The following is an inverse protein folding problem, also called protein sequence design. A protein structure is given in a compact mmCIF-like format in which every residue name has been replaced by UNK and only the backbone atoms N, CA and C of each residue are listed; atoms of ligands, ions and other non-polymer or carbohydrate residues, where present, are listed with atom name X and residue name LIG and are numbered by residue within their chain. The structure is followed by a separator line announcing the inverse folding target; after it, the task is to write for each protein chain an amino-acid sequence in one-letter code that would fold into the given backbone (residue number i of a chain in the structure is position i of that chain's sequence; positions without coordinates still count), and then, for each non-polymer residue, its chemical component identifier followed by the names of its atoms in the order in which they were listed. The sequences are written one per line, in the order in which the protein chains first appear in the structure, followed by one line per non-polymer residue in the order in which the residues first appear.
data_IF_071897044595
#
_entry.id   IF_071897044595
#
_cell.length_a   1.000
_cell.length_b   1.000
_cell.length_c   1.000
_cell.angle_alpha   90.00
_cell.angle_beta   90.00
_cell.angle_gamma   90.00
#
_symmetry.space_group_name_H-M   'P 1'
#
loop_
_entity.id
_entity.type
_entity.pdbx_description
1 polymer ?
#
# COMPACT_ATOMS: atom_id res chain seq x y z
N UNK A 1 -17.08 -29.92 -2.54
CA UNK A 1 -16.17 -30.62 -1.94
C UNK A 1 -15.10 -28.79 -2.03
N UNK A 2 -14.98 -28.04 -0.91
CA UNK A 2 -13.80 -27.06 -1.20
C UNK A 2 -12.89 -27.69 -1.16
N UNK A 3 -11.99 -27.01 -1.37
CA UNK A 3 -10.48 -27.53 -1.19
C UNK A 3 -10.06 -27.52 0.01
N UNK A 4 -9.55 -28.23 0.71
CA UNK A 4 -8.83 -28.17 2.28
C UNK A 4 -7.83 -27.11 2.16
N UNK A 5 -7.57 -25.99 2.49
CA UNK A 5 -7.14 -25.02 2.78
C UNK A 5 -5.71 -25.74 3.33
N UNK A 6 -4.63 -25.40 2.23
CA UNK A 6 -3.16 -25.95 2.28
C UNK A 6 -2.79 -25.45 3.61
N UNK A 7 -1.68 -24.98 4.72
CA UNK A 7 -1.63 -24.09 5.53
C UNK A 7 -1.09 -22.80 5.04
N UNK A 8 -1.50 -21.96 5.85
CA UNK A 8 -1.80 -20.77 5.62
C UNK A 8 -0.81 -20.09 4.01
N UNK A 9 -0.80 -19.74 2.85
CA UNK A 9 -0.41 -19.08 1.78
C UNK A 9 -0.14 -18.15 2.55
N UNK A 10 1.29 -17.64 2.31
CA UNK A 10 0.99 -16.54 2.79
C UNK A 10 1.61 -15.27 1.67
N UNK A 11 1.91 -16.34 0.75
CA UNK A 11 2.12 -15.43 -0.28
C UNK A 11 0.86 -15.18 -1.45
N UNK A 12 0.74 -14.63 -1.32
CA UNK A 12 -1.24 -13.92 -2.59
C UNK A 12 -0.53 -13.85 -4.00
N UNK A 13 -0.75 -14.30 -5.16
CA UNK A 13 -0.20 -14.62 -6.39
C UNK A 13 -1.65 -13.68 -6.78
N UNK A 14 -1.33 -12.55 -8.12
CA UNK A 14 -2.25 -12.58 -8.87
C UNK A 14 -2.15 -12.55 -10.34
N UNK A 15 -0.87 -12.63 -10.54
CA UNK A 15 0.13 -13.19 -11.84
C UNK A 15 0.79 -14.58 -11.84
N UNK A 16 0.74 -15.39 -12.72
CA UNK A 16 2.18 -16.51 -12.96
C UNK A 16 3.43 -16.55 -12.70
N UNK A 17 4.04 -16.83 -11.33
CA UNK A 17 5.40 -16.26 -11.42
C UNK A 17 6.13 -17.43 -11.35
N UNK A 18 7.38 -17.97 -11.88
CA UNK A 18 8.25 -19.16 -12.30
C UNK A 18 9.39 -18.73 -11.38
N UNK A 19 10.05 -19.04 -10.43
CA UNK A 19 11.05 -18.37 -9.79
C UNK A 19 12.11 -19.10 -10.40
N UNK A 20 11.67 -20.73 -10.75
CA UNK A 20 13.14 -20.77 -11.28
C UNK A 20 13.31 -20.09 -12.85
N UNK A 21 12.86 -19.53 -13.53
CA UNK A 21 13.42 -18.40 -14.65
C UNK A 21 13.77 -17.80 -13.80
N UNK A 22 13.26 -17.00 -12.58
CA UNK A 22 14.28 -15.52 -12.17
C UNK A 22 15.40 -15.75 -11.95
N UNK A 23 16.37 -15.15 -12.20
CA UNK A 23 17.82 -15.01 -12.01
C UNK A 23 18.39 -14.16 -11.21
N UNK A 24 17.45 -12.95 -11.31
CA UNK A 24 17.81 -11.48 -10.11
C UNK A 24 16.75 -11.33 -9.23
N UNK A 25 17.49 -10.83 -8.22
CA UNK A 25 16.18 -10.57 -7.06
C UNK A 25 16.08 -9.06 -6.76
N UNK A 26 16.07 -8.09 -7.01
CA UNK A 26 16.35 -6.86 -6.55
C UNK A 26 15.41 -6.32 -5.25
N UNK A 27 15.68 -6.05 -4.64
CA UNK A 27 14.99 -5.74 -3.51
C UNK A 27 14.99 -3.86 -2.99
N UNK A 28 13.90 -3.48 -2.70
CA UNK A 28 13.74 -2.11 -1.98
C UNK A 28 14.38 -2.53 -0.70
N UNK A 29 15.06 -1.09 -0.17
CA UNK A 29 15.37 -1.38 1.49
C UNK A 29 14.47 -0.96 2.34
N UNK A 30 13.95 -0.14 2.48
CA UNK A 30 13.16 0.84 3.72
C UNK A 30 12.13 -0.21 3.89
N UNK A 31 10.86 -0.47 4.69
CA UNK A 31 10.06 -1.17 4.36
C UNK A 31 10.15 -2.68 4.18
N UNK A 32 10.77 -2.96 3.36
CA UNK A 32 11.11 -4.35 2.18
C UNK A 32 11.97 -5.05 2.91
N UNK A 33 13.57 -4.80 2.84
CA UNK A 33 14.19 -5.80 3.27
C UNK A 33 14.67 -5.99 4.21
N UNK A 34 15.02 -4.44 5.05
CA UNK A 34 14.71 -3.84 6.93
C UNK A 34 13.38 -3.18 7.10
N UNK A 35 13.03 -3.61 8.10
CA UNK A 35 11.45 -3.38 8.57
C UNK A 35 12.23 -2.30 9.37
N UNK A 36 10.52 -1.30 9.42
CA UNK A 36 10.56 -0.25 10.66
C UNK A 36 9.66 -0.80 11.49
N UNK A 37 9.66 0.19 12.83
CA UNK A 37 8.32 -0.22 13.60
C UNK A 37 7.94 1.02 12.76
N UNK A 38 6.79 0.73 12.26
CA UNK A 38 5.87 1.70 11.52
C UNK A 38 5.16 2.87 12.16
N UNK A 39 4.80 2.79 13.52
CA UNK A 39 4.19 3.03 13.97
C UNK A 39 5.14 4.70 14.85
N UNK A 40 6.35 4.27 15.10
CA UNK A 40 7.42 4.88 15.99
C UNK A 40 7.97 5.62 15.01
N UNK A 41 8.59 5.13 13.52
CA UNK A 41 8.81 5.93 12.28
C UNK A 41 7.87 6.86 12.07
N UNK A 42 6.63 6.71 12.11
CA UNK A 42 5.16 7.71 11.26
C UNK A 42 5.31 9.03 12.81
N UNK A 43 5.53 8.44 14.04
CA UNK A 43 5.18 9.52 14.54
C UNK A 43 6.17 10.57 14.43
N UNK A 44 7.70 10.28 14.94
CA UNK A 44 8.57 10.95 14.29
C UNK A 44 8.63 12.15 12.94
N UNK A 45 8.27 11.55 11.71
CA UNK A 45 7.64 11.60 11.08
C UNK A 45 6.89 12.89 11.06
N UNK A 46 5.72 12.75 12.12
CA UNK A 46 4.85 13.69 11.76
C UNK A 46 5.65 14.89 13.09
N UNK A 47 6.21 14.71 13.61
CA UNK A 47 6.60 15.76 14.58
C UNK A 47 7.91 16.36 13.84
N UNK A 48 8.17 15.70 12.52
CA UNK A 48 9.31 16.24 12.13
C UNK A 48 8.90 17.49 10.76
N UNK A 49 8.05 16.59 10.48
CA UNK A 49 6.57 18.00 9.61
C UNK A 49 6.37 18.89 10.26
N UNK A 50 5.91 19.04 12.01
CA UNK A 50 5.52 19.74 12.46
C UNK A 50 6.36 21.23 12.91
N UNK A 51 7.36 20.89 13.23
CA UNK A 51 8.70 21.44 13.79
C UNK A 51 9.21 22.28 13.02
N UNK A 52 9.03 21.78 11.28
CA UNK A 52 9.47 22.20 9.88
C UNK A 52 8.46 23.07 9.49
N UNK A 53 6.83 22.76 9.28
CA UNK A 53 5.90 23.90 9.53
C UNK A 53 6.02 24.86 9.83
N UNK A 54 6.17 24.54 11.23
CA UNK A 54 6.57 25.94 12.35
C UNK A 54 7.52 26.74 11.98
N UNK A 55 8.69 26.57 11.74
CA UNK A 55 10.47 26.97 11.47
C UNK A 55 10.53 27.32 10.06
N UNK A 56 9.53 26.57 9.45
CA UNK A 56 10.38 27.62 8.02
C UNK A 56 9.38 27.73 6.96
N UNK A 57 7.92 27.62 7.33
CA UNK A 57 6.61 27.61 6.61
C UNK A 57 5.53 28.80 7.48
N UNK A 58 5.96 29.04 8.92
CA UNK A 58 5.25 30.23 9.45
C UNK A 58 3.76 29.90 9.73
N UNK A 59 3.48 28.34 10.31
CA UNK A 59 2.67 27.74 10.46
C UNK A 59 2.17 28.01 12.23
N UNK A 60 0.92 28.63 12.67
CA UNK A 60 1.39 28.31 14.49
C UNK A 60 1.52 27.71 15.11
N UNK A 61 2.25 28.06 16.03
CA UNK A 61 2.58 27.61 17.04
C UNK A 61 2.58 26.35 17.88
N UNK A 62 0.71 26.34 17.84
CA UNK A 62 -0.43 25.92 18.13
C UNK A 62 0.07 24.33 17.41
N UNK A 63 0.27 23.97 16.18
CA UNK A 63 0.37 22.85 15.54
C UNK A 63 1.12 22.15 16.22
N UNK A 64 2.31 22.27 17.13
CA UNK A 64 3.18 21.49 17.82
C UNK A 64 2.82 20.40 18.93
N UNK A 65 1.53 21.03 19.26
CA UNK A 65 0.24 20.34 20.18
C UNK A 65 -0.46 19.00 19.35
N UNK A 66 -0.42 18.78 17.87
CA UNK A 66 -0.87 18.50 17.21
C UNK A 66 -0.45 16.65 17.77
N UNK A 67 -1.12 15.44 18.34
CA UNK A 67 -0.14 14.27 18.08
C UNK A 67 -0.73 13.14 17.00
N UNK A 68 0.18 12.64 16.71
CA UNK A 68 0.05 11.40 15.76
C UNK A 68 -1.08 10.58 16.21
N UNK A 69 -1.92 10.41 15.23
CA UNK A 69 -2.90 9.10 15.06
C UNK A 69 -3.16 8.12 13.88
N UNK A 70 -2.24 7.29 13.87
CA UNK A 70 -2.05 5.95 13.16
C UNK A 70 -3.55 5.41 12.70
N UNK A 71 -4.66 5.93 12.90
CA UNK A 71 -5.98 5.40 12.85
C UNK A 71 -6.95 6.07 11.66
N UNK A 72 -6.14 7.48 11.97
CA UNK A 72 -6.91 8.41 11.05
C UNK A 72 -6.44 8.54 9.40
N UNK A 73 -5.65 7.64 8.82
CA UNK A 73 -5.51 7.65 7.78
C UNK A 73 -4.78 6.00 7.49
N UNK A 74 -5.26 5.43 6.26
CA UNK A 74 -4.58 3.85 5.78
C UNK A 74 -4.15 4.25 4.08
N UNK A 75 -3.46 2.84 4.02
CA UNK A 75 -2.62 3.04 2.36
C UNK A 75 -4.11 3.20 1.86
N UNK A 76 -3.88 3.92 0.71
CA UNK A 76 -4.22 3.45 -0.34
C UNK A 76 -5.76 4.71 -0.60
N UNK A 77 -5.74 5.62 0.17
CA UNK A 77 -6.26 7.11 0.26
C UNK A 77 -5.82 7.75 -0.69
N UNK A 78 -6.56 8.52 -0.91
CA UNK A 78 -6.86 10.24 -1.65
C UNK A 78 -6.51 11.49 -1.13
N UNK A 79 -5.92 12.71 -1.14
CA UNK A 79 -6.03 13.78 -0.97
C UNK A 79 -6.50 14.43 -1.82
N UNK A 80 -7.79 15.16 -1.37
CA UNK A 80 -8.13 15.68 -2.16
C UNK A 80 -7.69 17.38 -1.84
N UNK A 81 -6.46 17.73 -2.46
CA UNK A 81 -5.87 19.27 -2.36
C UNK A 81 -6.63 20.07 -2.15
N UNK A 82 -7.70 20.77 -3.45
CA UNK A 82 -8.39 21.35 -3.37
C UNK A 82 -9.60 21.52 -2.11
N UNK A 83 -10.23 21.07 -2.16
CA UNK A 83 -11.33 20.64 -1.20
C UNK A 83 -10.90 20.39 0.70
N UNK A 84 -9.56 20.36 0.60
CA UNK A 84 -9.37 19.48 2.11
C UNK A 84 -9.79 18.26 2.29
N UNK A 85 -9.81 17.23 1.54
CA UNK A 85 -10.87 16.32 2.00
C UNK A 85 -9.59 14.93 1.76
N UNK A 86 -10.05 13.89 2.49
CA UNK A 86 -9.48 12.51 2.33
C UNK A 86 -10.71 11.43 1.62
N UNK A 87 -10.30 10.63 0.23
CA UNK A 87 -10.82 10.10 -0.06
C UNK A 87 -10.69 8.14 -0.05
N UNK A 88 -11.42 7.80 0.16
CA UNK A 88 -11.64 6.62 -0.38
C UNK A 88 -12.72 6.00 -1.73
N UNK A 89 -11.66 5.63 -2.59
CA UNK A 89 -11.98 5.26 -3.91
C UNK A 89 -11.62 3.86 -4.19
N UNK A 90 -12.90 3.53 -4.97
CA UNK A 90 -13.10 1.84 -5.67
C UNK A 90 -11.87 1.99 -6.65
N UNK A 91 -12.38 0.53 -7.36
CA UNK A 91 -11.34 0.30 -8.63
C UNK A 91 -12.32 0.85 -9.84
N UNK A 92 -13.25 1.52 -9.24
CA UNK A 92 -14.47 2.28 -10.25
C UNK A 92 -13.66 3.50 -10.43
N UNK A 93 -12.90 4.21 -9.25
CA UNK A 93 -13.19 5.63 -9.33
C UNK A 93 -14.15 6.48 -8.65
N UNK A 94 -15.06 5.74 -7.81
CA UNK A 94 -16.27 5.74 -7.41
C UNK A 94 -15.67 6.00 -5.62
N UNK A 95 -16.09 7.52 -5.40
CA UNK A 95 -15.43 7.63 -3.93
C UNK A 95 -16.96 6.89 -3.06
N UNK A 96 -16.26 6.23 -1.91
CA UNK A 96 -17.04 5.25 -0.77
C UNK A 96 -16.93 5.47 0.28
N UNK A 97 -16.10 6.43 0.46
CA UNK A 97 -15.87 7.43 2.13
C UNK A 97 -15.14 8.62 2.17
N UNK A 98 -15.49 9.27 2.38
CA UNK A 98 -14.74 11.05 2.61
C UNK A 98 -14.88 11.59 4.01
N UNK A 99 -13.40 11.87 4.26
CA UNK A 99 -13.56 13.04 5.51
C UNK A 99 -12.89 14.50 4.99
N UNK A 100 -13.52 15.66 5.62
CA UNK A 100 -13.19 16.46 5.78
C UNK A 100 -12.58 16.85 6.92
N UNK A 101 -11.15 17.34 6.34
CA UNK A 101 -10.22 17.35 7.60
C UNK A 101 -9.97 15.67 8.28
N UNK A 102 -10.62 15.94 9.66
CA UNK A 102 -10.94 14.49 10.11
C UNK A 102 -12.44 13.76 10.24
N UNK A 103 -13.62 14.79 10.21
CA UNK A 103 -14.98 14.67 10.53
C UNK A 103 -15.45 14.24 8.50
N UNK A 104 -16.60 13.45 9.17
CA UNK A 104 -17.13 12.25 7.59
C UNK A 104 -17.73 13.49 7.63
N UNK A 105 -17.97 13.11 6.01
CA UNK A 105 -18.88 14.05 4.79
C UNK A 105 -19.98 12.84 5.04
N UNK A 106 -20.76 13.53 5.20
CA UNK A 106 -22.22 13.10 5.18
C UNK A 106 -22.17 12.40 3.63
N UNK A 107 -23.15 11.79 2.60
CA UNK A 107 -23.76 10.94 1.86
C UNK A 107 -24.32 11.82 0.65
N UNK A 108 -25.05 12.71 1.46
CA UNK A 108 -25.94 13.76 0.23
C UNK A 108 -25.02 14.84 -0.16
N UNK A 109 -24.22 15.06 0.89
CA UNK A 109 -22.93 16.72 0.78
C UNK A 109 -21.49 15.83 -0.60
N UNK A 110 -21.22 14.91 -0.24
CA UNK A 110 -19.93 13.68 -0.90
C UNK A 110 -20.80 13.82 -2.43
N UNK A 111 -21.77 13.11 -2.16
CA UNK A 111 -22.38 13.33 -3.76
C UNK A 111 -22.37 14.82 -4.52
N UNK A 112 -22.94 15.90 -3.52
CA UNK A 112 -23.23 17.11 -4.29
C UNK A 112 -21.47 17.38 -5.31
N UNK A 113 -20.94 17.39 -3.84
CA UNK A 113 -19.29 17.64 -4.37
C UNK A 113 -18.76 17.03 -5.52
N UNK A 114 -19.26 15.71 -5.70
CA UNK A 114 -18.24 14.61 -6.34
C UNK A 114 -19.33 14.00 -7.56
N UNK A 115 -20.42 14.51 -7.92
CA UNK A 115 -21.47 13.95 -8.46
C UNK A 115 -20.93 13.35 -10.30
N UNK A 116 -20.05 14.25 -10.70
CA UNK A 116 -19.50 14.22 -12.28
C UNK A 116 -18.05 14.07 -11.78
N UNK A 117 -17.66 13.59 -11.04
CA UNK A 117 -15.38 14.00 -10.83
C UNK A 117 -15.40 12.27 -10.59
N UNK A 118 -14.35 11.87 -11.44
CA UNK A 118 -13.57 10.94 -11.41
C UNK A 118 -12.32 11.02 -11.02
N UNK A 119 -12.11 10.49 -10.46
CA UNK A 119 -10.50 10.73 -9.61
C UNK A 119 -9.32 10.25 -10.36
N UNK A 120 -8.50 11.27 -11.45
CA UNK A 120 -7.44 10.76 -11.78
C UNK A 120 -6.60 11.42 -10.46
N UNK A 121 -5.47 10.50 -10.41
CA UNK A 121 -4.28 10.15 -9.89
C UNK A 121 -3.45 10.90 -10.68
N UNK A 122 -3.51 10.62 -11.77
CA UNK A 122 -2.47 11.96 -12.92
C UNK A 122 -2.46 12.92 -12.28
N UNK A 123 -3.78 13.43 -12.36
CA UNK A 123 -3.52 15.14 -11.73
C UNK A 123 -3.14 15.56 -10.57
N UNK A 124 -2.14 14.85 -10.35
CA UNK A 124 -0.98 15.45 -9.21
C UNK A 124 -1.18 17.15 -8.63
N UNK A 125 -1.58 17.74 -9.35
CA UNK A 125 -2.40 19.49 -9.13
C UNK A 125 -3.60 19.47 -8.26
N UNK A 126 -3.99 18.47 -8.12
CA UNK A 126 -5.58 18.05 -7.03
C UNK A 126 -5.40 17.20 -6.35
N UNK A 127 -4.82 15.95 -7.14
CA UNK A 127 -5.09 15.10 -6.30
C UNK A 127 -3.76 14.53 -5.89
N UNK A 128 -3.34 13.75 -4.23
CA UNK A 128 -1.88 12.95 -4.36
C UNK A 128 -2.61 11.44 -3.59
N UNK A 129 -1.95 10.77 -3.95
CA UNK A 129 -2.03 9.10 -3.38
C UNK A 129 -1.59 9.10 -2.39
N UNK A 130 -1.80 8.16 -1.02
CA UNK A 130 -1.09 7.56 0.20
C UNK A 130 -1.14 6.08 -0.44
N UNK A 131 0.05 6.03 -0.96
CA UNK A 131 0.71 4.82 -1.70
C UNK A 131 1.56 3.90 -0.85
N UNK A 132 2.56 4.50 0.41
CA UNK A 132 3.50 4.05 0.83
C UNK A 132 3.15 3.99 2.46
N UNK A 133 4.13 3.19 2.83
CA UNK A 133 3.46 3.52 4.99
C UNK A 133 4.15 4.78 5.21
N UNK A 134 5.20 5.94 4.33
CA UNK A 134 5.58 7.10 4.64
C UNK A 134 4.59 8.04 4.49
N UNK A 135 3.43 7.54 3.99
CA UNK A 135 2.43 8.65 3.59
C UNK A 135 1.47 8.86 4.31
N UNK A 136 1.57 8.13 5.57
CA UNK A 136 0.55 8.12 6.51
C UNK A 136 0.38 9.21 7.45
N UNK A 137 1.76 9.81 8.03
CA UNK A 137 2.02 10.84 8.38
C UNK A 137 1.31 12.17 7.81
N UNK A 138 1.43 11.79 6.75
CA UNK A 138 1.15 13.30 5.83
C UNK A 138 -0.79 13.51 5.98
N UNK A 139 -0.92 12.21 5.13
CA UNK A 139 -2.30 12.43 4.97
C UNK A 139 -3.02 12.71 6.91
N UNK A 140 -2.77 12.14 8.14
CA UNK A 140 -3.08 12.55 9.00
C UNK A 140 -2.80 13.74 9.89
N UNK A 141 -1.66 14.76 9.36
CA UNK A 141 -1.11 15.99 9.02
C UNK A 141 -1.97 16.75 8.55
N UNK A 142 -1.94 16.61 7.00
CA UNK A 142 -3.02 17.07 6.71
C UNK A 142 -4.67 17.42 6.55
N UNK A 143 -4.72 16.50 7.27
CA UNK A 143 -6.66 16.34 7.80
C UNK A 143 -6.58 17.15 9.27
N UNK A 144 -5.69 17.00 9.93
CA UNK A 144 -5.64 18.20 11.17
C UNK A 144 -5.12 19.53 10.96
N UNK A 145 -4.57 19.66 9.83
CA UNK A 145 -4.22 21.33 9.55
C UNK A 145 -5.30 21.75 8.86
N UNK A 146 -6.28 20.94 8.07
CA UNK A 146 -7.36 21.29 7.57
C UNK A 146 -8.32 21.75 8.78
N UNK A 147 -8.66 20.68 9.62
CA UNK A 147 -9.75 21.05 10.63
C UNK A 147 -9.13 22.81 11.65
N UNK A 148 -8.09 22.94 11.64
CA UNK A 148 -7.42 23.61 12.29
C UNK A 148 -7.30 25.36 11.88
N UNK A 149 -7.18 24.73 10.30
CA UNK A 149 -7.13 26.21 9.40
C UNK A 149 -8.97 26.54 9.33
N UNK A 150 -9.80 25.51 9.59
CA UNK A 150 -11.18 26.03 9.33
C UNK A 150 -11.90 26.29 10.77
N UNK A 151 -11.37 25.79 11.92
CA UNK A 151 -12.29 25.97 12.61
C UNK A 151 -11.40 27.72 13.63
N UNK A 152 -10.24 27.53 13.42
CA UNK A 152 -9.17 28.74 14.00
C UNK A 152 -8.75 29.81 13.45
N UNK A 153 -8.08 29.13 12.09
CA UNK A 153 -7.35 29.84 11.46
C UNK A 153 -7.44 30.20 9.97
N UNK A 154 -8.58 30.39 9.56
CA UNK A 154 -9.97 30.38 8.15
C UNK A 154 -8.88 31.51 7.54
N UNK A 155 -8.38 32.60 7.68
CA UNK A 155 -7.66 33.68 7.14
C UNK A 155 -6.17 33.83 7.07
N UNK A 156 -5.27 33.36 8.11
CA UNK A 156 -4.05 33.53 8.29
C UNK A 156 -3.05 32.13 7.76
N UNK A 157 -3.85 30.80 7.55
CA UNK A 157 -3.31 29.84 7.33
C UNK A 157 -3.88 29.60 5.67
N UNK A 158 -2.55 29.03 4.89
CA UNK A 158 -2.80 28.76 3.67
C UNK A 158 -4.05 28.16 3.12
N UNK A 159 -4.31 28.09 1.86
CA UNK A 159 -5.14 27.03 1.27
C UNK A 159 -5.03 25.84 1.01
N UNK A 160 -5.78 24.98 1.46
CA UNK A 160 -5.73 23.39 1.12
C UNK A 160 -4.91 22.84 0.63
N UNK A 161 -4.89 23.22 -0.78
CA UNK A 161 -3.76 22.75 -1.42
C UNK A 161 -1.91 23.16 -1.45
N UNK A 162 -1.93 24.15 -0.86
CA UNK A 162 -0.65 24.93 -0.14
C UNK A 162 -0.69 24.48 1.26
N UNK A 163 -1.27 24.10 1.32
CA UNK A 163 -1.56 22.74 2.63
C UNK A 163 -0.37 21.81 2.58
N UNK A 164 -1.26 21.15 1.56
CA UNK A 164 -0.70 19.64 1.28
C UNK A 164 0.14 20.01 0.77
N UNK A 165 0.94 20.63 -0.08
CA UNK A 165 2.55 20.85 -0.90
C UNK A 165 3.31 21.25 0.44
N UNK A 166 2.74 22.39 1.14
CA UNK A 166 3.85 22.80 2.54
C UNK A 166 4.30 21.25 3.42
N UNK A 167 2.87 20.11 3.49
CA UNK A 167 3.04 19.25 4.37
C UNK A 167 3.86 18.06 3.42
N UNK A 168 3.69 17.41 2.81
CA UNK A 168 5.04 17.02 1.85
C UNK A 168 6.15 17.28 1.25
N UNK A 169 6.27 18.94 1.50
CA UNK A 169 8.16 18.96 0.98
C UNK A 169 8.59 19.20 2.62
N UNK A 170 7.56 19.23 3.39
CA UNK A 170 8.38 19.36 5.01
C UNK A 170 8.90 17.95 5.12
N UNK A 171 8.57 16.84 4.69
CA UNK A 171 8.39 15.27 5.02
C UNK A 171 9.56 15.03 3.75
N UNK A 172 9.79 15.52 2.66
CA UNK A 172 10.78 15.47 1.85
C UNK A 172 12.41 16.05 2.22
N UNK A 173 11.59 17.13 2.87
CA UNK A 173 13.04 18.27 3.88
C UNK A 173 13.54 17.26 4.66
N UNK A 174 12.60 16.54 5.68
CA UNK A 174 13.25 15.47 6.77
C UNK A 174 14.17 14.47 6.36
N UNK A 175 13.74 13.97 5.44
CA UNK A 175 14.66 12.75 4.66
C UNK A 175 15.86 13.25 3.91
N UNK A 176 15.45 14.75 3.53
CA UNK A 176 16.99 14.82 3.05
C UNK A 176 18.17 15.55 3.85
N UNK A 177 17.69 16.70 4.97
CA UNK A 177 18.40 17.19 6.11
C UNK A 177 18.68 16.01 6.93
N UNK A 178 18.59 14.62 7.18
CA UNK A 178 19.31 13.96 7.81
C UNK A 178 18.11 13.83 9.08
N UNK A 179 17.15 15.35 9.68
CA UNK A 179 16.67 15.14 10.79
C UNK A 179 15.88 13.56 11.17
N UNK A 180 15.23 13.25 9.97
CA UNK A 180 14.57 11.59 10.28
C UNK A 180 15.97 10.53 10.38
N UNK A 181 16.48 11.00 9.14
CA UNK A 181 17.88 9.31 9.52
C UNK A 181 18.63 9.23 10.76
N UNK A 182 19.10 10.87 11.47
CA UNK A 182 19.83 10.89 12.35
C UNK A 182 19.00 10.45 13.12
N UNK A 183 17.90 10.45 13.76
CA UNK A 183 17.05 10.22 15.09
C UNK A 183 17.05 8.53 14.94
N UNK A 184 16.60 8.21 13.74
CA UNK A 184 16.76 6.50 13.28
C UNK A 184 18.09 6.01 13.71
N UNK A 185 19.21 6.35 13.48
CA UNK A 185 20.85 6.02 13.30
C UNK A 185 21.32 6.33 15.21
N UNK A 186 20.43 7.08 15.65
CA UNK A 186 20.96 7.39 17.01
C UNK A 186 20.00 6.04 17.76
N UNK A 187 19.12 5.49 17.43
CA UNK A 187 17.76 4.78 18.44
C UNK A 187 17.39 3.80 17.41
N UNK A 188 18.70 2.90 16.98
CA UNK A 188 18.18 2.06 15.40
C UNK A 188 17.03 0.51 16.33
N UNK A 189 17.69 0.28 17.67
CA UNK A 189 16.58 -1.02 18.04
C UNK A 189 15.23 -0.28 18.87
N UNK A 190 14.68 0.84 18.82
CA UNK A 190 13.92 2.10 18.76
C UNK A 190 12.78 1.32 17.59
N UNK A 191 13.27 1.76 16.23
CA UNK A 191 12.76 2.08 14.77
C UNK A 191 13.25 1.18 13.77
N UNK A 192 13.65 -0.04 13.56
CA UNK A 192 14.11 -1.06 13.10
C UNK A 192 13.76 -2.43 13.64
N UNK A 193 13.15 -3.43 12.66
CA UNK A 193 12.89 -4.75 13.17
C UNK A 193 13.89 -5.51 12.67
N UNK A 194 14.34 -6.54 13.37
CA UNK A 194 15.39 -7.51 13.13
C UNK A 194 14.84 -8.66 12.64
N UNK A 195 14.88 -8.96 11.59
CA UNK A 195 13.98 -10.16 11.15
C UNK A 195 15.04 -11.43 10.86
N UNK A 196 15.34 -12.33 11.44
CA UNK A 196 16.47 -13.22 11.18
C UNK A 196 15.84 -14.08 9.72
N UNK A 197 15.02 -14.32 9.77
CA UNK A 197 14.31 -15.25 8.48
C UNK A 197 14.41 -14.73 7.60
N UNK A 198 14.45 -13.26 7.42
CA UNK A 198 15.14 -12.69 5.73
C UNK A 198 17.03 -12.86 5.31
N UNK A 199 17.69 -13.18 6.33
CA UNK A 199 18.91 -12.95 6.23
C UNK A 199 19.01 -14.45 6.03
N UNK A 200 18.36 -15.16 6.85
CA UNK A 200 18.47 -17.11 6.28
C UNK A 200 17.64 -17.42 4.88
N UNK A 201 16.80 -17.01 4.67
CA UNK A 201 16.32 -16.45 3.26
C UNK A 201 17.41 -15.92 2.15
N UNK A 202 18.00 -14.93 2.13
CA UNK A 202 19.04 -14.46 1.34
C UNK A 202 20.08 -15.18 1.59
N UNK A 203 20.70 -15.82 2.18
CA UNK A 203 21.64 -17.03 1.70
C UNK A 203 21.04 -18.98 1.35
N UNK A 204 20.00 -18.65 1.83
CA UNK A 204 19.00 -19.44 0.93
C UNK A 204 19.17 -19.83 -0.58
N UNK A 205 18.69 -18.50 -0.96
CA UNK A 205 18.53 -17.85 -2.24
C UNK A 205 19.91 -17.90 -2.96
N UNK A 206 20.57 -17.51 -2.32
CA UNK A 206 22.19 -17.27 -2.59
C UNK A 206 22.90 -18.73 -3.25
N UNK A 207 22.56 -19.28 -2.37
CA UNK A 207 22.93 -21.30 -2.32
C UNK A 207 21.89 -21.85 -3.80
N UNK A 208 21.00 -20.67 -4.18
CA UNK A 208 20.41 -21.44 -5.60
C UNK A 208 20.84 -20.32 -6.45
N UNK A 209 21.94 -20.07 -6.66
CA UNK A 209 22.13 -19.13 -7.63
C UNK A 209 21.51 -17.92 -8.37
N UNK A 210 20.47 -17.57 -7.05
CA UNK A 210 19.43 -16.12 -7.14
C UNK A 210 20.82 -15.26 -7.38
N UNK A 211 21.17 -14.56 -7.78
CA UNK A 211 21.93 -12.99 -7.69
C UNK A 211 21.26 -11.88 -7.26
N UNK A 212 21.89 -11.55 -6.14
CA UNK A 212 20.83 -10.69 -5.26
C UNK A 212 20.98 -8.91 -5.43
N UNK A 213 20.27 -7.94 -5.45
CA UNK A 213 20.96 -6.50 -5.09
C UNK A 213 19.75 -5.54 -4.32
N UNK A 214 19.94 -4.64 -3.94
CA UNK A 214 19.57 -4.00 -3.80
C UNK A 214 19.65 -2.61 -4.82
N UNK A 215 18.20 -1.74 -4.66
CA UNK A 215 17.93 -0.66 -5.32
C UNK A 215 16.89 0.40 -4.31
N UNK A 216 17.67 1.00 -4.10
CA UNK A 216 16.99 2.17 -2.61
C UNK A 216 17.11 3.79 -3.01
N UNK A 217 16.31 4.75 -2.41
CA UNK A 217 16.41 5.97 -2.45
C UNK A 217 17.19 6.36 -1.51
N UNK A 218 17.72 5.60 -0.67
CA UNK A 218 18.21 6.02 0.76
C UNK A 218 19.91 6.09 0.32
N UNK A 219 20.95 6.80 0.83
CA UNK A 219 22.29 6.92 0.32
C UNK A 219 23.35 5.98 1.17
N UNK A 220 24.58 5.86 0.50
CA UNK A 220 24.85 4.82 1.15
C UNK A 220 25.55 4.81 2.46
N UNK A 221 25.83 5.55 3.61
CA UNK A 221 25.72 6.05 4.91
C UNK A 221 24.87 5.10 5.34
N UNK A 222 23.49 5.41 5.32
CA UNK A 222 22.25 5.19 5.40
C UNK A 222 22.17 3.96 5.78
N UNK A 223 22.22 2.95 4.29
CA UNK A 223 22.15 1.68 3.80
C UNK A 223 22.68 0.85 4.83
N UNK A 224 24.42 1.37 4.83
CA UNK A 224 25.36 0.40 5.73
C UNK A 224 25.06 0.46 6.92
N UNK A 225 24.61 1.15 7.56
CA UNK A 225 24.03 1.51 9.11
C UNK A 225 23.05 0.51 9.44
N UNK A 226 22.24 0.75 8.04
CA UNK A 226 21.06 -0.01 8.55
C UNK A 226 20.97 -1.55 8.23
N UNK A 227 21.85 -2.13 6.90
CA UNK A 227 22.84 -3.20 6.96
C UNK A 227 23.90 -3.81 7.71
N UNK A 228 24.19 -3.06 8.49
CA UNK A 228 25.29 -3.26 9.29
C UNK A 228 24.05 -4.33 10.97
N UNK A 229 23.19 -3.17 11.12
CA UNK A 229 22.08 -3.33 12.16
C UNK A 229 21.61 -4.88 12.22
N UNK A 230 20.47 -4.56 10.94
CA UNK A 230 19.85 -5.50 11.03
C UNK A 230 19.99 -7.09 10.38
N UNK A 231 21.10 -7.06 9.00
CA UNK A 231 22.01 -8.52 8.41
C UNK A 231 22.75 -9.17 9.58
N UNK A 232 24.20 -8.37 9.38
CA UNK A 232 25.53 -8.84 9.85
C UNK A 232 25.10 -9.90 11.08
N UNK A 233 24.71 -9.37 12.16
CA UNK A 233 24.17 -10.30 13.39
C UNK A 233 23.31 -11.79 13.28
N UNK A 234 22.97 -12.26 11.67
CA UNK A 234 22.15 -13.53 11.89
C UNK A 234 23.07 -13.88 10.34
N UNK A 235 23.63 -13.67 9.82
CA UNK A 235 24.95 -14.11 8.61
C UNK A 235 25.66 -15.53 9.52
N UNK A 236 25.43 -16.39 8.63
CA UNK A 236 25.58 -17.57 8.98
C UNK A 236 26.85 -18.21 8.30
N UNK A 237 26.56 -18.15 6.73
CA UNK A 237 27.47 -18.73 5.89
C UNK A 237 27.98 -17.42 5.34
N UNK A 238 28.25 -16.14 5.44
CA UNK A 238 29.33 -14.86 5.12
C UNK A 238 29.56 -14.27 5.56
N UNK A 239 30.66 -13.79 5.86
CA UNK A 239 31.31 -12.26 6.96
C UNK A 239 30.65 -11.09 6.81
N UNK A 240 29.68 -10.76 5.96
CA UNK A 240 28.91 -9.25 6.04
C UNK A 240 28.07 -9.33 5.25
N UNK A 241 27.43 -8.40 4.84
CA UNK A 241 26.16 -8.18 4.21
C UNK A 241 26.65 -8.28 2.81
N UNK A 242 27.68 -7.21 2.40
CA UNK A 242 28.35 -7.34 0.81
C UNK A 242 28.39 -8.15 0.23
N UNK A 243 28.65 -9.34 0.82
CA UNK A 243 28.90 -10.83 0.71
C UNK A 243 27.46 -11.44 -0.21
N UNK A 244 26.14 -10.86 0.02
CA UNK A 244 24.90 -11.55 -0.30
C UNK A 244 24.46 -10.33 -1.24
N UNK A 245 25.01 -9.57 -1.41
CA UNK A 245 24.93 -8.59 -2.91
C UNK A 245 25.99 -8.84 -3.76
N UNK A 246 25.22 -8.70 -5.13
CA UNK A 246 26.12 -8.85 -6.35
C UNK A 246 25.93 -7.06 -7.04
N UNK A 247 25.11 -6.55 -6.37
CA UNK A 247 24.99 -4.95 -6.26
C UNK A 247 23.91 -4.08 -5.17
N UNK A 248 24.53 -3.20 -5.00
CA UNK A 248 24.08 -2.28 -4.15
C UNK A 248 23.96 -0.83 -4.42
N UNK A 249 22.84 -0.52 -5.17
CA UNK A 249 22.21 0.55 -5.98
C UNK A 249 21.61 1.61 -4.98
N UNK A 250 22.52 2.63 -4.67
CA UNK A 250 21.71 3.68 -3.63
C UNK A 250 21.40 5.20 -4.69
N UNK A 251 20.80 5.84 -3.76
CA UNK A 251 20.21 6.82 -4.20
C UNK A 251 19.82 7.03 -5.85
N UNK A 252 19.05 6.04 -5.93
CA UNK A 252 18.35 5.37 -7.30
C UNK A 252 17.64 6.36 -7.47
N UNK A 253 16.97 7.30 -6.85
CA UNK A 253 16.21 8.38 -7.23
C UNK A 253 14.78 7.23 -8.39
N UNK A 254 14.40 6.31 -7.64
CA UNK A 254 13.20 5.69 -7.99
C UNK A 254 11.75 6.89 -8.10
N UNK A 255 10.94 6.93 -9.33
CA UNK A 255 10.78 5.75 -10.00
C UNK A 255 11.89 6.24 -11.15
N UNK A 256 12.33 7.35 -11.24
CA UNK A 256 13.33 7.78 -12.35
C UNK A 256 14.17 6.74 -12.82
N UNK A 257 14.97 5.81 -11.88
CA UNK A 257 15.62 4.95 -12.33
C UNK A 257 15.11 3.55 -13.61
N UNK A 258 13.74 3.63 -13.68
CA UNK A 258 13.11 2.68 -14.45
C UNK A 258 12.77 3.70 -16.24
N UNK A 259 12.86 4.51 -15.81
CA UNK A 259 12.43 5.71 -17.22
C UNK A 259 13.80 6.55 -17.96
N UNK A 260 14.25 7.16 -16.87
CA UNK A 260 15.75 7.94 -17.02
C UNK A 260 16.90 7.14 -17.42
N UNK A 261 18.08 7.72 -18.01
CA UNK A 261 18.97 7.07 -18.14
C UNK A 261 20.32 8.63 -17.27
N UNK A 262 20.35 8.19 -15.99
CA UNK A 262 21.16 8.56 -15.10
C UNK A 262 22.27 7.94 -15.14
N UNK A 263 23.85 8.44 -15.14
CA UNK A 263 24.48 7.99 -14.93
C UNK A 263 24.66 7.03 -13.44
N UNK A 264 25.68 6.32 -13.56
CA UNK A 264 26.35 4.92 -12.17
C UNK A 264 27.53 5.87 -11.71
N UNK A 265 27.54 6.02 -10.78
CA UNK A 265 28.50 6.83 -9.97
C UNK A 265 29.31 5.11 -8.76
N UNK A 266 30.45 4.82 -9.00
CA UNK A 266 30.95 4.01 -8.20
C UNK A 266 31.56 4.23 -7.20
N UNK A 267 30.80 3.51 -6.23
CA UNK A 267 31.30 3.80 -4.74
C UNK A 267 31.96 3.02 -4.08
N UNK A 268 33.55 3.84 -3.39
CA UNK A 268 34.47 3.38 -2.56
C UNK A 268 33.71 2.69 -1.50
N UNK A 269 33.63 1.01 -0.91
CA UNK A 269 32.67 1.07 0.38
C UNK A 269 33.71 1.11 1.29
N UNK A 270 35.33 1.62 1.62
CA UNK A 270 35.71 2.03 2.98
C UNK A 270 35.33 3.64 3.33
N UNK A 271 35.68 4.38 2.25
CA UNK A 271 35.46 5.68 2.21
C UNK A 271 34.09 6.20 1.82
N UNK A 272 33.52 6.05 1.41
CA UNK A 272 32.54 6.31 0.90
C UNK A 272 32.68 6.99 -0.68
N UNK A 273 33.52 7.30 -1.12
CA UNK A 273 34.52 8.62 -2.64
C UNK A 273 33.55 7.54 -3.69
N UNK A 274 33.28 8.89 -4.52
CA UNK A 274 32.52 8.36 -5.89
C UNK A 274 33.12 8.97 -7.03
N UNK A 275 32.73 7.95 -7.98
CA UNK A 275 33.75 7.85 -9.41
C UNK A 275 32.86 7.81 -10.73
N UNK A 276 32.70 8.53 -11.70
CA UNK A 276 31.83 7.85 -12.78
C UNK A 276 32.56 7.04 -13.18
N UNK A 277 31.59 5.82 -14.00
CA UNK A 277 31.67 4.97 -14.05
C UNK A 277 30.42 4.49 -15.27
N UNK A 278 30.99 4.25 -16.45
CA UNK A 278 30.96 4.65 -17.82
C UNK A 278 31.35 3.09 -18.24
N UNK A 279 32.09 2.01 -17.64
CA UNK A 279 32.18 0.82 -18.01
C UNK A 279 30.97 -0.07 -17.93
N UNK A 280 31.36 -1.53 -18.50
CA UNK A 280 30.03 -2.38 -17.90
C UNK A 280 30.27 -2.69 -16.94
N UNK A 281 28.87 -2.75 -16.19
CA UNK A 281 28.40 -2.99 -14.56
C UNK A 281 29.56 -4.45 -13.89
N UNK A 282 29.93 -4.19 -12.99
CA UNK A 282 30.36 -5.07 -12.43
C UNK A 282 30.04 -5.47 -10.95
N UNK A 283 29.86 -6.62 -10.40
CA UNK A 283 29.42 -6.59 -8.67
C UNK A 283 30.01 -5.35 -7.78
N UNK A 284 29.56 -4.81 -7.29
CA UNK A 284 29.60 -3.65 -6.31
C UNK A 284 28.62 -2.87 -6.00
N UNK A 285 29.35 -1.28 -5.54
CA UNK A 285 28.37 -0.55 -4.87
C UNK A 285 28.50 0.66 -5.66
N UNK A 286 27.24 1.05 -6.33
CA UNK A 286 26.94 2.26 -6.97
C UNK A 286 25.58 3.22 -6.17
N UNK A 287 25.83 4.42 -6.96
CA UNK A 287 24.95 5.12 -6.62
C UNK A 287 24.19 5.76 -7.98
N UNK A 288 22.92 5.87 -7.52
CA UNK A 288 22.04 6.81 -9.24
C UNK A 288 22.18 5.53 -9.88
N UNK A 289 22.07 5.77 -11.60
CA UNK A 289 22.48 4.56 -12.63
C UNK A 289 21.04 4.76 -13.68
N UNK A 290 20.88 3.75 -14.07
CA UNK A 290 19.27 3.43 -14.84
C UNK A 290 18.88 1.90 -15.17
N UNK A 291 17.89 1.92 -15.47
CA UNK A 291 17.43 0.29 -15.24
C UNK A 291 18.06 -0.44 -16.89
N UNK A 292 17.78 0.37 -17.90
CA UNK A 292 18.48 -0.10 -19.27
C UNK A 292 20.14 -0.23 -19.62
N UNK A 293 20.43 0.53 -18.85
CA UNK A 293 22.00 -0.16 -18.86
C UNK A 293 22.13 -1.20 -17.88
N UNK A 294 21.40 -1.00 -16.64
CA UNK A 294 21.84 -2.12 -15.74
C UNK A 294 20.93 -3.55 -16.56
N UNK A 295 20.18 -3.51 -17.33
CA UNK A 295 19.71 -5.03 -18.07
C UNK A 295 20.64 -4.58 -19.33
N UNK A 296 21.36 -4.21 -20.07
CA UNK A 296 21.62 -4.36 -21.09
C UNK A 296 22.96 -4.85 -20.97
N UNK A 297 23.73 -4.04 -19.70
CA UNK A 297 25.18 -4.41 -19.54
C UNK A 297 25.06 -5.96 -18.93
N UNK A 298 24.67 -6.24 -17.96
CA UNK A 298 24.38 -7.41 -17.59
C UNK A 298 23.58 -9.08 -18.85
N UNK A 299 23.29 -8.27 -19.92
CA UNK A 299 22.55 -9.49 -20.54
C UNK A 299 21.22 -10.47 -20.46
N UNK A 300 20.67 -9.28 -19.42
CA UNK A 300 19.03 -10.28 -19.07
C UNK A 300 18.17 -9.05 -19.12
N UNK A 301 17.01 -10.02 -19.40
CA UNK A 301 15.77 -9.72 -19.83
C UNK A 301 15.09 -9.20 -18.56
N UNK A 302 13.57 -8.16 -18.83
CA UNK A 302 12.86 -8.00 -17.62
C UNK A 302 12.16 -9.59 -17.00
N UNK A 303 11.93 -10.91 -17.55
CA UNK A 303 11.14 -11.85 -17.36
C UNK A 303 12.37 -12.66 -16.49
N UNK A 304 13.70 -12.05 -16.43
CA UNK A 304 14.47 -12.76 -15.32
C UNK A 304 15.23 -12.24 -13.94
N UNK A 305 14.15 -11.02 -13.93
CA UNK A 305 14.27 -10.18 -12.73
C UNK A 305 12.62 -10.28 -11.76
N UNK A 306 13.24 -10.38 -10.58
CA UNK A 306 11.68 -9.85 -10.08
C UNK A 306 12.41 -8.70 -8.88
N UNK A 307 11.48 -8.08 -8.87
CA UNK A 307 12.02 -6.84 -8.07
C UNK A 307 10.73 -6.67 -7.03
N UNK A 308 11.22 -6.58 -6.07
CA UNK A 308 10.60 -6.15 -4.51
C UNK A 308 10.67 -4.91 -4.04
N UNK A 309 9.17 -4.53 -3.90
CA UNK A 309 9.01 -3.44 -2.91
C UNK A 309 8.23 -3.02 -1.83
N UNK A 310 7.86 -1.80 -1.18
CA UNK A 310 6.96 -1.64 -0.70
C UNK A 310 5.81 -1.03 -1.21
N UNK A 311 6.54 0.07 -2.54
CA UNK A 311 5.76 1.62 -2.87
C UNK A 311 4.96 0.95 -4.23
N UNK A 312 3.57 1.16 -4.12
CA UNK A 312 2.69 0.22 -5.26
C UNK A 312 3.31 1.15 -6.44
N UNK A 313 3.47 2.74 -6.56
CA UNK A 313 3.92 3.60 -7.59
C UNK A 313 5.70 3.41 -7.89
N UNK A 314 6.21 3.66 -6.86
CA UNK A 314 7.79 3.77 -7.18
C UNK A 314 8.43 2.71 -7.35
N UNK A 315 7.76 1.54 -6.90
CA UNK A 315 9.02 -0.09 -7.24
C UNK A 315 7.95 -0.65 -8.01
N UNK A 316 6.69 -0.40 -8.32
CA UNK A 316 5.87 -1.87 -8.78
C UNK A 316 5.04 -1.29 -9.97
N UNK A 317 4.60 0.22 -10.41
CA UNK A 317 3.74 0.81 -11.24
C UNK A 317 4.19 1.06 -12.63
N UNK A 318 5.37 1.72 -12.03
CA UNK A 318 6.28 2.53 -13.05
C UNK A 318 7.46 1.34 -13.40
N UNK A 319 7.63 0.79 -12.83
CA UNK A 319 8.95 -0.60 -13.23
C UNK A 319 7.98 -1.44 -14.26
N UNK A 320 6.63 -2.18 -14.17
CA UNK A 320 6.40 -2.73 -14.87
C UNK A 320 5.76 -2.14 -16.29
N UNK A 321 5.41 -0.82 -16.45
CA UNK A 321 5.42 -0.39 -17.60
C UNK A 321 6.56 -0.10 -18.31
N UNK A 322 7.72 0.18 -17.57
CA UNK A 322 8.45 1.13 -18.40
C UNK A 322 10.14 -0.16 -18.64
N UNK A 323 9.93 -1.00 -17.84
CA UNK A 323 10.98 -2.19 -17.99
C UNK A 323 10.57 -3.57 -17.87
N UNK A 324 8.85 -4.06 -17.78
CA UNK A 324 8.43 -5.06 -17.75
C UNK A 324 9.28 -6.02 -16.92
N UNK A 325 10.00 -5.89 -15.80
CA UNK A 325 10.63 -6.79 -14.89
C UNK A 325 8.76 -7.47 -14.46
N UNK A 326 9.35 -8.44 -13.51
CA UNK A 326 8.64 -9.27 -12.36
C UNK A 326 8.33 -8.64 -11.38
N UNK A 327 7.50 -8.39 -10.27
CA UNK A 327 7.07 -7.67 -9.56
C UNK A 327 6.64 -8.30 -8.25
N UNK A 328 6.94 -8.22 -6.98
CA UNK A 328 6.47 -8.59 -5.81
C UNK A 328 5.96 -7.37 -5.10
N UNK A 329 4.94 -7.03 -3.83
CA UNK A 329 4.63 -6.46 -3.43
C UNK A 329 4.82 -6.55 -1.64
N UNK A 330 5.14 -5.97 -1.17
CA UNK A 330 5.31 -6.30 0.48
C UNK A 330 4.11 -5.23 0.97
N UNK A 331 3.08 -5.97 1.61
CA UNK A 331 2.27 -4.70 2.48
C UNK A 331 1.58 -5.34 3.57
N UNK A 332 2.87 -4.55 4.50
CA UNK A 332 3.09 -4.60 5.74
C UNK A 332 1.81 -4.77 6.88
N UNK A 333 0.43 -3.69 6.33
CA UNK A 333 -0.60 -3.88 7.44
C UNK A 333 -1.70 -4.96 6.49
N UNK A 334 -1.39 -5.74 5.66
CA UNK A 334 -2.10 -6.38 5.50
C UNK A 334 -2.26 -7.74 6.22
N UNK A 335 -1.10 -8.03 7.41
CA UNK A 335 -0.76 -8.75 8.67
C UNK A 335 -2.37 -8.44 9.38
N UNK A 336 -2.40 -7.53 9.65
CA UNK A 336 -3.27 -6.70 10.76
C UNK A 336 -4.67 -7.37 9.95
N UNK A 337 -5.24 -6.68 8.63
CA UNK A 337 -6.13 -6.78 8.04
C UNK A 337 -6.76 -8.55 7.94
N UNK A 338 -5.62 -9.50 7.89
CA UNK A 338 -5.67 -10.99 7.61
C UNK A 338 -6.52 -11.34 9.09
N UNK A 339 -5.50 -11.01 9.95
CA UNK A 339 -6.23 -11.53 11.56
C UNK A 339 -7.67 -10.51 11.79
N UNK A 340 -7.77 -9.86 11.34
CA UNK A 340 -9.44 -9.01 11.05
C UNK A 340 -10.21 -9.15 10.98
N UNK A 341 -9.80 -10.12 9.54
CA UNK A 341 -10.56 -11.36 8.32
C UNK A 341 -11.52 -12.15 8.98
N UNK A 342 -10.52 -13.02 9.80
CA UNK A 342 -10.39 -14.51 10.53
C UNK A 342 -11.35 -14.00 11.68
N UNK A 343 -10.92 -13.02 12.26
CA UNK A 343 -11.97 -13.23 13.66
C UNK A 343 -13.95 -12.23 12.75
N UNK A 344 -13.89 -11.38 11.65
CA UNK A 344 -15.32 -11.38 11.09
C UNK A 344 -15.52 -12.18 10.83
N UNK A 345 -14.82 -13.71 10.09
CA UNK A 345 -15.87 -14.52 9.31
C UNK A 345 -16.95 -15.33 10.28
N UNK A 346 -17.46 -15.38 11.51
CA UNK A 346 -18.55 -15.48 11.78
C UNK A 346 -19.41 -14.40 11.81
N UNK A 347 -19.81 -13.53 11.60
CA UNK A 347 -20.35 -12.36 11.14
C UNK A 347 -20.54 -12.36 9.90
N UNK A 348 -19.69 -12.67 9.19
CA UNK A 348 -19.50 -11.94 7.65
C UNK A 348 -20.45 -13.84 7.22
N UNK A 349 -20.42 -14.65 7.56
CA UNK A 349 -21.14 -15.74 6.90
C UNK A 349 -22.99 -15.76 7.56
N UNK A 350 -23.19 -15.15 9.20
CA UNK A 350 -24.61 -14.65 9.32
C UNK A 350 -25.02 -13.62 8.16
N UNK A 351 -24.14 -12.38 7.70
CA UNK A 351 -24.98 -11.83 6.72
C UNK A 351 -25.36 -11.88 5.82
N UNK A 352 -24.09 -13.39 5.34
CA UNK A 352 -24.45 -14.30 3.79
C UNK A 352 -25.70 -15.01 3.85
N UNK A 353 -26.00 -15.31 5.25
CA UNK A 353 -27.38 -16.26 5.38
C UNK A 353 -28.42 -15.63 5.29
N UNK A 354 -27.94 -14.22 6.00
CA UNK A 354 -29.05 -13.31 6.27
C UNK A 354 -29.45 -12.85 4.71
N UNK A 355 -28.75 -12.66 3.39
CA UNK A 355 -28.76 -12.14 2.08
C UNK A 355 -29.47 -13.19 1.74
N UNK A 356 -29.32 -14.28 1.48
CA UNK A 356 -29.58 -15.35 1.26
C UNK A 356 -31.47 -15.76 1.72
N UNK A 357 -31.71 -15.62 2.61
CA UNK A 357 -33.19 -15.34 3.19
C UNK A 357 -34.05 -14.25 2.48
N UNK A 358 -33.27 -13.16 2.89
CA UNK A 358 -33.82 -12.11 2.04
C UNK A 358 -34.34 -12.17 0.63
N UNK A 359 -33.00 -12.34 -0.56
CA UNK A 359 -33.31 -12.41 -1.71
C UNK A 359 -34.34 -13.06 -2.17
N UNK A 360 -35.41 -14.29 -1.69
CA UNK A 360 -36.97 -14.64 -2.30
C UNK A 360 -37.48 -13.63 -1.78
N UNK A 361 -37.70 -12.92 -0.64
CA UNK A 361 -38.53 -12.08 -0.38
C UNK A 361 -39.07 -10.77 -0.93
N UNK A 362 -37.73 -10.47 -1.86
CA UNK A 362 -37.71 -9.34 -2.48
C UNK A 362 -37.82 -9.68 -3.63
N UNK A 363 -37.47 -10.74 -4.35
CA UNK A 363 -38.07 -11.49 -5.32
C UNK A 363 -39.54 -11.33 -5.52
N UNK A 364 -40.46 -11.78 -4.54
CA UNK A 364 -41.48 -12.18 -4.18
C UNK A 364 -42.43 -10.25 -4.33
N UNK A 365 -41.81 -9.34 -3.53
CA UNK A 365 -41.84 -8.57 -3.51
C UNK A 365 -42.08 -7.41 -5.01
N UNK A 366 -41.32 -8.04 -5.67
CA UNK A 366 -41.09 -7.35 -6.90
C UNK A 366 -41.82 -7.80 -7.68
N UNK A 367 -42.18 -9.30 -7.83
CA UNK A 367 -42.42 -9.80 -8.89
C UNK A 367 -44.43 -9.21 -8.49
N UNK A 368 -44.93 -9.26 -6.93
CA UNK A 368 -46.03 -8.79 -6.68
C UNK A 368 -46.75 -7.47 -7.43
N UNK A 369 -45.33 -6.72 -6.97
CA UNK A 369 -45.66 -5.01 -7.16
C UNK A 369 -45.64 -4.82 -9.25
N UNK A 370 -44.76 -5.76 -9.80
CA UNK A 370 -44.66 -5.56 -11.28
C UNK A 370 -46.00 -6.26 -11.79
N UNK A 371 -46.41 -7.23 -11.43
CA UNK A 371 -47.98 -7.74 -11.67
C UNK A 371 -49.22 -6.99 -11.79
N UNK A 372 -48.99 -6.00 -10.57
CA UNK A 372 -50.42 -5.12 -9.90
C UNK A 372 -49.86 -4.14 -11.34
N UNK A 373 -48.92 -3.38 -11.82
CA UNK A 373 -48.51 -2.09 -12.33
C UNK A 373 -48.72 -2.95 -13.97
N UNK A 374 -48.57 -3.81 -14.23
CA UNK A 374 -48.71 -4.96 -15.81
C UNK A 374 -49.92 -5.61 -16.27
N UNK A 375 -50.52 -5.72 -15.20
CA UNK A 375 -52.31 -6.27 -15.15
C UNK A 375 -53.03 -5.19 -15.10
N UNK A 376 -53.10 -4.11 -13.92
CA UNK A 376 -54.07 -3.56 -13.25
C UNK A 376 -54.71 -4.51 -12.19
N UNK A 377 -54.45 -5.67 -12.01
CA UNK A 377 -55.29 -6.66 -10.71
C UNK A 377 -54.38 -5.75 -9.71
N UNK A 378 -55.08 -5.95 -8.59
CA UNK A 378 -54.81 -5.33 -7.18
C UNK A 378 -54.40 -6.37 -6.67
N UNK A 379 -52.71 -6.28 -5.99
CA UNK A 379 -51.67 -6.93 -5.00
C UNK A 379 -52.09 -6.99 -3.65
N UNK A 380 -52.72 -8.50 -3.00
CA UNK A 380 -52.54 -8.51 -1.92
C UNK A 380 -51.89 -7.16 -0.95
N UNK A 381 -52.08 -6.27 -0.56
CA UNK A 381 -52.06 -5.75 0.04
C UNK A 381 -51.30 -5.89 1.65
N UNK A 382 -51.87 -6.63 2.29
CA UNK A 382 -51.66 -7.18 3.05
C UNK A 382 -49.74 -8.47 3.28
N UNK A 383 -50.20 -8.76 2.06
CA UNK A 383 -49.14 -9.34 1.13
C UNK A 383 -48.06 -8.47 1.08
N UNK A 384 -47.96 -8.11 0.81
CA UNK A 384 -46.71 -6.68 0.14
C UNK A 384 -46.41 -5.91 1.19
N UNK A 385 -47.24 -5.40 2.54
CA UNK A 385 -47.20 -5.40 4.04
C UNK A 385 -45.61 -6.20 4.63
N UNK A 386 -46.40 -7.46 4.75
CA UNK A 386 -45.47 -8.48 5.66
C UNK A 386 -44.16 -8.45 4.94
N UNK A 387 -44.34 -8.49 3.55
CA UNK A 387 -42.95 -8.94 3.07
C UNK A 387 -41.62 -7.22 3.40
N UNK A 388 -42.61 -6.36 3.49
CA UNK A 388 -41.70 -5.38 3.08
C UNK A 388 -40.93 -5.20 5.01
N UNK A 389 -42.02 -6.08 5.52
CA UNK A 389 -41.64 -5.68 7.16
C UNK A 389 -40.69 -6.59 7.51
N UNK A 390 -40.59 -7.82 6.85
CA UNK A 390 -39.63 -9.16 6.88
C UNK A 390 -38.42 -8.73 6.17
N UNK A 391 -38.37 -7.66 5.46
CA UNK A 391 -37.19 -7.45 4.58
C UNK A 391 -36.63 -6.38 5.66
N UNK A 392 -37.36 -4.70 5.85
CA UNK A 392 -36.92 -4.28 7.05
C UNK A 392 -36.41 -4.53 8.33
N UNK A 393 -36.47 -5.82 8.78
CA UNK A 393 -36.07 -5.95 9.75
C UNK A 393 -34.56 -7.18 9.65
N UNK A 394 -34.80 -7.60 8.29
CA UNK A 394 -33.65 -8.14 8.05
C UNK A 394 -32.50 -7.61 7.55
N UNK A 395 -32.91 -6.15 6.95
CA UNK A 395 -31.81 -4.91 7.15
C UNK A 395 -31.06 -4.48 8.16
N UNK A 396 -32.11 -4.02 9.33
CA UNK A 396 -32.22 -3.62 10.23
C UNK A 396 -30.68 -4.92 10.85
N UNK A 397 -31.07 -5.65 10.91
CA UNK A 397 -30.49 -6.93 11.65
C UNK A 397 -28.94 -6.82 10.49
N UNK A 398 -29.02 -6.97 9.12
CA UNK A 398 -27.69 -6.82 8.89
C UNK A 398 -27.05 -5.46 8.77
N UNK A 399 -27.42 -4.22 8.98
CA UNK A 399 -27.05 -2.82 9.02
C UNK A 399 -26.15 -2.96 10.52
N UNK A 400 -26.54 -3.46 11.85
CA UNK A 400 -26.05 -3.99 12.97
C UNK A 400 -25.02 -4.89 12.89
N UNK A 401 -24.61 -5.77 11.90
CA UNK A 401 -23.93 -6.99 11.44
C UNK A 401 -22.81 -6.13 10.97
N UNK A 402 -23.02 -5.46 9.66
CA UNK A 402 -22.10 -4.75 8.94
C UNK A 402 -21.32 -3.81 10.21
N UNK A 403 -21.64 -2.54 10.67
CA UNK A 403 -21.26 -1.79 11.83
C UNK A 403 -20.09 -2.40 13.00
N UNK A 404 -20.99 -3.82 13.09
CA UNK A 404 -19.85 -5.07 14.01
C UNK A 404 -18.62 -5.44 13.65
N UNK A 405 -18.73 -5.74 12.00
CA UNK A 405 -17.77 -6.48 11.20
C UNK A 405 -16.71 -5.17 10.84
N UNK A 406 -17.16 -3.74 10.29
CA UNK A 406 -16.18 -2.78 10.63
C UNK A 406 -15.49 -2.19 11.50
N UNK A 407 -16.19 -2.33 13.09
CA UNK A 407 -15.39 -1.87 13.93
C UNK A 407 -13.97 -2.69 14.06
N UNK A 408 -13.80 -4.48 13.28
CA UNK A 408 -12.53 -4.90 13.83
C UNK A 408 -11.37 -4.64 12.48
N UNK A 409 -11.68 -3.40 11.93
CA UNK A 409 -10.65 -2.84 10.82
C UNK A 409 -10.38 -1.29 11.57
N UNK A 410 -10.11 -0.84 10.42
CA UNK A 410 -9.70 0.42 10.81
C UNK A 410 -11.05 1.43 10.96
N UNK A 411 -11.32 2.10 11.90
CA UNK A 411 -12.27 2.83 12.30
C UNK A 411 -13.28 3.83 11.44
N UNK A 412 -12.32 3.99 11.06
CA UNK A 412 -12.67 5.27 9.11
C UNK A 412 -12.71 5.13 8.11
N UNK A 413 -12.07 3.89 7.78
CA UNK A 413 -11.81 3.81 6.92
C UNK A 413 -12.26 1.98 6.24
N UNK A 414 -12.61 1.52 7.59
CA UNK A 414 -12.14 -0.12 7.34
C UNK A 414 -11.49 -0.84 6.73
N UNK A 415 -11.44 -1.38 5.87
CA UNK A 415 -10.12 -2.71 5.19
C UNK A 415 -9.38 -1.51 4.13
N UNK A 416 -8.22 -2.06 3.67
CA UNK A 416 -7.44 -0.82 2.65
C UNK A 416 -7.63 -1.67 1.84
N UNK A 417 -7.85 -3.02 1.42
CA UNK A 417 -7.79 -3.42 0.09
C UNK A 417 -9.71 -3.72 -0.06
N UNK A 418 -9.89 -3.41 0.55
CA UNK A 418 -11.63 -3.21 0.13
C UNK A 418 -12.27 -1.56 0.23
N UNK A 419 -12.95 -1.50 -0.66
CA UNK A 419 -14.22 0.15 -0.51
C UNK A 419 -15.81 -0.72 -0.57
N UNK A 420 -16.01 -0.90 0.35
CA UNK A 420 -17.55 -1.75 0.47
C UNK A 420 -17.12 -3.01 0.10
N UNK A 421 -17.81 -3.55 -0.90
CA UNK A 421 -17.83 -4.47 -1.66
C UNK A 421 -16.92 -4.75 -2.81
N UNK A 422 -16.54 -4.08 -3.24
CA UNK A 422 -15.45 -3.65 -4.18
C UNK A 422 -14.26 -3.76 -3.76
N UNK A 423 -13.33 -4.07 -4.77
CA UNK A 423 -12.11 -3.59 -4.41
C UNK A 423 -11.53 -2.20 -4.31
N UNK A 424 -10.94 -2.11 -3.30
CA UNK A 424 -10.34 -0.24 -3.54
C UNK A 424 -8.93 0.29 -4.49
N UNK A 425 -8.98 1.52 -4.83
CA UNK A 425 -8.26 2.04 -5.93
C UNK A 425 -6.71 1.02 -5.57
N UNK A 426 -6.61 0.86 -4.32
CA UNK A 426 -4.87 0.30 -4.13
C UNK A 426 -4.77 -1.02 -4.33
N UNK A 427 -6.12 -1.77 -3.87
CA UNK A 427 -6.11 -3.02 -4.48
C UNK A 427 -6.27 -3.36 -5.66
N UNK A 428 -6.93 -2.64 -6.52
CA UNK A 428 -7.21 -2.34 -7.73
C UNK A 428 -5.82 -2.30 -8.60
N UNK A 429 -4.39 -1.46 -7.88
CA UNK A 429 -3.41 -1.13 -8.71
C UNK A 429 -2.55 -2.69 -7.87
N UNK A 430 -2.64 -3.22 -6.99
CA UNK A 430 -1.99 -4.23 -6.46
C UNK A 430 -2.12 -5.68 -7.27
N UNK A 431 -3.53 -5.79 -7.52
CA UNK A 431 -3.96 -6.59 -8.70
C UNK A 431 -3.20 -6.36 -10.38
N UNK A 432 -3.57 -5.17 -10.46
CA UNK A 432 -3.02 -5.26 -12.11
C UNK A 432 -0.96 -5.32 -12.07
N UNK A 433 -0.59 -4.77 -10.98
CA UNK A 433 0.96 -4.66 -11.37
C UNK A 433 1.83 -5.48 -10.70
N UNK A 434 1.14 -6.06 -9.40
CA UNK A 434 1.92 -6.92 -8.99
C UNK A 434 1.71 -8.46 -9.16
N UNK A 435 3.23 -9.25 -9.89
CA UNK A 435 2.80 -10.44 -10.03
C UNK A 435 2.51 -11.09 -8.34
N UNK A 436 3.17 -11.16 -7.23
CA UNK A 436 2.69 -11.92 -6.11
C UNK A 436 2.62 -10.65 -5.08
N UNK A 437 2.04 -10.70 -4.20
CA UNK A 437 1.94 -10.04 -2.85
C UNK A 437 2.15 -10.64 -1.49
N UNK A 438 2.64 -9.96 -0.36
CA UNK A 438 3.03 -10.27 0.72
C UNK A 438 2.61 -9.85 2.10
N UNK A 439 2.52 -9.93 3.21
CA UNK A 439 3.10 -9.06 4.68
C UNK A 439 4.66 -9.05 4.83
N UNK A 440 5.39 -9.63 4.38
CA UNK A 440 6.71 -9.49 4.73
C UNK A 440 7.56 -9.97 3.48
N UNK A 441 8.73 -9.60 3.69
CA UNK A 441 9.83 -10.39 2.35
C UNK A 441 10.17 -12.02 2.99
N UNK A 442 9.93 -11.93 4.56
CA UNK A 442 10.56 -13.74 4.58
C UNK A 442 9.68 -14.57 4.33
N UNK A 443 8.29 -14.19 4.37
CA UNK A 443 7.36 -15.18 3.81
C UNK A 443 7.76 -15.84 2.43
N UNK A 444 8.06 -14.47 1.39
CA UNK A 444 8.24 -15.49 -0.14
C UNK A 444 9.76 -16.28 0.20
N UNK A 445 10.82 -15.81 1.03
CA UNK A 445 12.39 -16.43 1.73
C UNK A 445 11.75 -17.63 2.02
N UNK A 446 10.95 -18.05 2.95
CA UNK A 446 10.56 -19.54 3.57
C UNK A 446 10.04 -20.14 2.43
N UNK A 447 9.83 -20.15 0.81
CA UNK A 447 9.54 -20.91 -0.06
C UNK A 447 10.50 -21.33 -0.51
N UNK A 448 10.45 -22.14 -1.29
CA UNK A 448 11.52 -22.67 -2.13
C UNK A 448 11.99 -22.14 -3.25
N UNK A 449 13.22 -21.28 -3.57
CA UNK A 449 13.64 -20.29 -4.82
C UNK A 449 13.48 -20.99 -6.25
N UNK A 450 12.96 -21.97 -6.34
CA UNK A 450 12.36 -22.56 -7.27
C UNK A 450 10.65 -22.81 -7.34
N UNK A 451 10.23 -21.63 -6.42
CA UNK A 451 8.41 -21.96 -6.39
C UNK A 451 8.08 -21.50 -7.94
N UNK A 452 6.93 -22.28 -7.93
CA UNK A 452 5.74 -21.88 -9.11
C UNK A 452 4.16 -21.41 -9.01
N UNK A 453 4.38 -20.21 -8.83
CA UNK A 453 3.29 -19.28 -8.64
C UNK A 453 2.16 -19.58 -9.38
N UNK A 454 1.12 -20.29 -9.34
CA UNK A 454 -0.13 -20.16 -10.57
C UNK A 454 -1.14 -19.13 -9.93
N UNK A 455 -1.31 -18.23 -11.18
CA UNK A 455 -2.72 -17.45 -10.30
C UNK A 455 -3.86 -18.62 -10.79
N UNK A 456 -4.81 -18.47 -9.83
CA UNK A 456 -6.01 -18.90 -9.93
C UNK A 456 -6.60 -18.57 -11.17
N UNK A 457 -7.77 -18.98 -12.12
CA UNK A 457 -8.35 -18.54 -13.25
C UNK A 457 -9.57 -18.30 -12.25
N UNK A 458 -10.06 -17.10 -12.40
CA UNK A 458 -10.76 -15.96 -12.26
C UNK A 458 -12.14 -16.16 -12.45
N UNK A 459 -13.21 -16.69 -12.19
CA UNK A 459 -14.43 -16.65 -12.80
C UNK A 459 -14.92 -15.66 -13.11
N UNK A 460 -15.58 -15.43 -14.26
CA UNK A 460 -16.54 -14.35 -14.49
C UNK A 460 -17.86 -14.44 -14.01
N UNK A 461 -18.46 -13.60 -13.88
CA UNK A 461 -20.00 -13.21 -13.40
C UNK A 461 -21.21 -13.89 -14.31
N UNK A 462 -20.92 -15.01 -15.38
CA UNK A 462 -22.10 -15.59 -16.07
C UNK A 462 -21.32 -17.13 -15.46
N UNK A 463 -20.13 -17.33 -15.20
CA UNK A 463 -18.91 -18.62 -15.45
C UNK A 463 -19.53 -18.92 -13.62
N UNK A 464 -19.82 -17.80 -12.28
CA UNK A 464 -20.17 -17.98 -11.50
C UNK A 464 -21.55 -18.33 -10.91
N UNK A 465 -22.46 -17.90 -12.12
CA UNK A 465 -23.82 -18.13 -12.27
C UNK A 465 -24.35 -19.66 -12.48
N UNK A 466 -23.26 -20.04 -12.93
CA UNK A 466 -23.72 -21.17 -14.00
C UNK A 466 -23.07 -22.31 -13.11
N UNK A 467 -22.36 -21.93 -11.82
CA UNK A 467 -21.34 -23.05 -10.93
C UNK A 467 -20.01 -23.47 -11.86
N UNK A 468 -19.45 -22.93 -12.95
CA UNK A 468 -18.04 -23.48 -13.95
C UNK A 468 -17.32 -22.78 -12.65
N UNK A 469 -16.84 -23.04 -11.41
CA UNK A 469 -15.97 -22.70 -10.51
C UNK A 469 -14.58 -23.31 -11.29
#
# INVERSE_FOLDING_TARGET
MAPKMAQSQKVYVNRTLNMRKIRYIGLDMDHTLVRYHTHEFENLAHRRMLEKLVQRKGYPDEILSLEFDFNKAIRGLVLDRRQGNLLKVSRHGAIRASLHGTRPIDFPTQQKLYKSTYIDLSDTSNYSAVDTAFSISVATLFAQLVDLKDDKYKESMPDYATICTDVISTLDEAHRDGSLKGEVAKNLEKYIIKDPDVVAGLERYKKHDKKIFILTNSEYSYTKLLLDFAINPYLKDHANWQELFEFVITFAQKPRFFFDNLRFLKINPLDGTMTNYDEPLKPGVYQGGGADKFTRDLGIEGDDILYIGDHIYGDILRLKKDCNWRTALVIEELGEEIESYKKAQPTAAEIRSLMERKEPLERTLVDLITTKIETGREADERKVQELQSQITEIDKTISGLIKKQHALFNPSWGEVMRSGNEESYFAHQVDRFACVYMTRLSELFALSPRTYFRAPRRALSHELAHGFD
#
